data_IF_678585718130
#
_entry.id   IF_678585718130
#
_cell.length_a   1.000
_cell.length_b   1.000
_cell.length_c   1.000
_cell.angle_alpha   90.00
_cell.angle_beta   90.00
_cell.angle_gamma   90.00
#
_symmetry.space_group_name_H-M   'P 1'
#
loop_
_entity.id
_entity.type
_entity.pdbx_description
1 polymer ?
#
# COMPACT_ATOMS: atom_id res chain seq x y z
N UNK A 1 -34.99 -8.78 -68.64
CA UNK A 1 -34.18 -9.00 -69.85
C UNK A 1 -32.77 -8.70 -69.30
N UNK A 2 -32.21 -9.59 -69.56
CA UNK A 2 -30.37 -9.54 -69.79
C UNK A 2 -29.88 -8.60 -70.63
N UNK A 3 -29.00 -7.78 -70.74
CA UNK A 3 -27.42 -7.76 -71.64
C UNK A 3 -26.40 -6.64 -70.46
N UNK A 4 -25.25 -7.56 -70.43
CA UNK A 4 -24.29 -7.05 -70.82
C UNK A 4 -23.74 -5.66 -70.39
N UNK A 5 -22.13 -5.46 -69.96
CA UNK A 5 -21.44 -6.44 -70.21
C UNK A 5 -19.88 -6.01 -69.55
N UNK A 6 -19.23 -6.97 -69.28
CA UNK A 6 -17.75 -6.77 -68.96
C UNK A 6 -16.60 -7.18 -69.74
N UNK A 7 -15.88 -6.27 -70.04
CA UNK A 7 -14.28 -7.15 -70.88
C UNK A 7 -13.70 -6.30 -69.90
N UNK A 8 -12.38 -7.66 -69.79
CA UNK A 8 -11.34 -7.85 -69.19
C UNK A 8 -10.01 -7.07 -69.62
N UNK A 9 -9.22 -6.53 -68.45
CA UNK A 9 -7.72 -6.50 -68.52
C UNK A 9 -6.77 -6.35 -69.22
N UNK A 10 -5.75 -5.36 -68.93
CA UNK A 10 -4.11 -5.25 -69.71
C UNK A 10 -3.82 -6.17 -68.36
N UNK A 11 -2.48 -6.42 -69.33
CA UNK A 11 -1.20 -6.93 -68.81
C UNK A 11 -0.19 -6.67 -68.52
N UNK A 12 0.47 -6.73 -67.80
CA UNK A 12 1.84 -6.10 -67.18
C UNK A 12 2.49 -5.63 -68.01
N UNK A 13 3.84 -4.96 -67.40
CA UNK A 13 5.12 -4.61 -67.97
C UNK A 13 6.15 -5.28 -66.85
N UNK A 14 7.01 -6.06 -67.23
CA UNK A 14 8.16 -6.97 -66.59
C UNK A 14 9.54 -6.34 -66.25
N UNK A 15 10.16 -6.96 -65.21
CA UNK A 15 12.02 -7.21 -65.54
C UNK A 15 12.82 -6.16 -65.37
N UNK A 16 13.86 -5.55 -65.14
CA UNK A 16 14.61 -6.96 -64.37
C UNK A 16 15.70 -6.28 -64.07
N UNK A 17 17.03 -7.16 -62.85
CA UNK A 17 17.13 -6.76 -61.91
C UNK A 17 19.13 -6.09 -62.19
N UNK A 18 19.62 -5.46 -61.07
CA UNK A 18 20.96 -5.11 -61.07
C UNK A 18 21.64 -5.19 -59.40
N UNK A 19 22.60 -6.48 -59.35
CA UNK A 19 22.71 -6.96 -57.98
C UNK A 19 24.28 -6.27 -57.72
N UNK A 20 24.36 -6.70 -56.37
CA UNK A 20 25.47 -6.63 -55.12
C UNK A 20 26.80 -5.49 -55.90
N UNK A 21 27.18 -4.72 -54.68
CA UNK A 21 28.03 -4.07 -54.12
C UNK A 21 28.15 -4.72 -52.76
N UNK A 22 28.68 -5.35 -52.27
CA UNK A 22 29.14 -5.97 -50.74
C UNK A 22 30.39 -5.02 -49.94
N UNK A 23 29.97 -4.55 -48.81
CA UNK A 23 31.41 -5.25 -48.05
C UNK A 23 30.57 -4.48 -46.66
N UNK A 24 30.34 -5.62 -45.67
CA UNK A 24 31.06 -6.24 -44.98
C UNK A 24 31.92 -5.67 -43.37
N UNK A 25 30.97 -5.63 -42.44
CA UNK A 25 31.60 -5.75 -41.09
C UNK A 25 30.38 -6.41 -39.78
N UNK A 26 29.87 -7.09 -39.63
CA UNK A 26 30.67 -8.22 -39.08
C UNK A 26 31.03 -8.15 -37.17
N UNK A 27 30.49 -8.64 -36.66
CA UNK A 27 29.84 -8.31 -35.33
C UNK A 27 29.04 -9.29 -34.72
N UNK A 28 28.91 -10.51 -34.78
CA UNK A 28 28.08 -11.05 -34.02
C UNK A 28 28.87 -11.58 -32.75
N UNK A 29 28.14 -11.91 -31.53
CA UNK A 29 28.97 -12.86 -30.09
C UNK A 29 27.80 -13.96 -29.12
N UNK A 30 27.43 -14.64 -29.39
CA UNK A 30 26.33 -15.26 -29.01
C UNK A 30 27.11 -16.19 -27.43
N UNK A 31 26.22 -16.00 -26.80
CA UNK A 31 26.23 -17.39 -25.55
C UNK A 31 27.34 -17.73 -24.67
N UNK A 32 27.41 -17.33 -23.58
CA UNK A 32 27.55 -18.92 -22.57
C UNK A 32 26.67 -18.39 -20.72
N UNK A 33 25.73 -19.26 -20.93
CA UNK A 33 24.89 -20.15 -19.87
C UNK A 33 26.17 -21.22 -19.26
N UNK A 34 26.01 -21.18 -17.86
CA UNK A 34 26.97 -22.36 -17.17
C UNK A 34 26.32 -22.14 -15.85
N UNK A 35 25.97 -23.47 -15.09
CA UNK A 35 25.81 -23.53 -13.64
C UNK A 35 26.65 -23.86 -12.62
N UNK A 36 26.06 -23.87 -11.39
CA UNK A 36 26.32 -24.45 -9.94
C UNK A 36 26.33 -23.67 -8.35
N UNK A 37 25.38 -23.80 -7.79
CA UNK A 37 25.52 -24.25 -6.93
C UNK A 37 25.82 -24.52 -5.63
N UNK A 38 25.54 -24.71 -4.95
CA UNK A 38 26.58 -24.81 -3.39
C UNK A 38 27.44 -24.14 -2.52
N UNK A 39 27.40 -23.40 -1.48
CA UNK A 39 26.39 -23.54 -0.73
C UNK A 39 27.44 -23.25 1.15
N UNK A 40 26.92 -23.02 2.19
CA UNK A 40 27.40 -22.45 3.24
C UNK A 40 28.82 -21.45 3.20
N UNK A 41 29.30 -20.61 4.46
CA UNK A 41 28.84 -20.89 5.88
C UNK A 41 29.30 -19.43 6.42
N UNK A 42 29.35 -18.61 7.53
CA UNK A 42 29.64 -19.23 8.60
C UNK A 42 30.77 -18.82 9.73
N UNK A 43 30.27 -18.09 10.59
CA UNK A 43 31.30 -18.15 11.45
C UNK A 43 32.51 -16.50 11.23
N UNK A 44 32.81 -15.54 11.88
CA UNK A 44 34.19 -14.79 12.15
C UNK A 44 34.27 -15.20 13.90
N UNK A 45 34.94 -16.28 14.24
CA UNK A 45 35.38 -16.41 15.70
C UNK A 45 36.61 -16.38 15.71
N UNK A 46 37.12 -15.34 16.64
CA UNK A 46 38.41 -15.24 17.17
C UNK A 46 39.17 -16.43 18.22
N UNK A 47 40.21 -16.81 17.11
CA UNK A 47 41.34 -18.13 17.94
C UNK A 47 41.51 -18.35 19.75
N UNK A 48 40.94 -19.49 19.84
CA UNK A 48 42.00 -19.70 21.55
C UNK A 48 41.89 -21.52 21.83
N UNK A 49 42.70 -21.62 21.60
CA UNK A 49 43.25 -23.47 21.60
C UNK A 49 44.16 -23.66 21.86
N UNK A 50 44.83 -24.77 22.28
CA UNK A 50 43.88 -26.28 22.67
C UNK A 50 44.23 -26.80 24.12
N UNK A 51 43.56 -27.58 24.69
CA UNK A 51 44.24 -28.69 25.01
C UNK A 51 43.25 -30.28 24.93
N UNK A 52 43.95 -31.40 25.31
CA UNK A 52 43.04 -33.07 25.15
C UNK A 52 42.85 -33.41 26.30
N UNK A 53 42.58 -34.77 26.51
CA UNK A 53 41.09 -35.40 26.56
C UNK A 53 41.23 -35.86 28.31
N UNK A 54 40.29 -36.80 28.60
CA UNK A 54 39.91 -37.91 28.91
C UNK A 54 38.68 -38.34 29.47
N UNK A 55 37.97 -39.84 29.47
CA UNK A 55 36.64 -40.40 29.50
C UNK A 55 36.45 -40.33 30.80
N UNK A 56 35.25 -41.16 31.41
CA UNK A 56 34.52 -41.11 32.94
C UNK A 56 34.81 -42.25 33.80
N UNK A 57 34.56 -42.13 35.03
CA UNK A 57 33.04 -42.44 35.45
C UNK A 57 33.61 -42.12 37.05
N UNK A 58 32.42 -41.65 37.94
CA UNK A 58 31.40 -41.95 39.06
C UNK A 58 31.05 -41.38 39.86
N UNK A 59 29.64 -41.74 40.53
CA UNK A 59 29.01 -41.14 41.96
C UNK A 59 28.04 -40.26 41.84
N UNK A 60 26.76 -40.63 41.63
CA UNK A 60 25.69 -40.64 42.31
C UNK A 60 25.66 -40.84 43.91
N UNK A 61 25.12 -40.93 44.93
CA UNK A 61 23.45 -39.73 45.18
C UNK A 61 23.19 -38.49 45.94
N UNK A 62 22.05 -37.67 45.60
CA UNK A 62 21.33 -38.07 46.66
C UNK A 62 19.92 -37.48 46.64
N UNK A 63 18.75 -38.38 46.88
CA UNK A 63 17.08 -37.63 46.74
C UNK A 63 16.61 -37.01 47.89
N UNK A 64 15.51 -36.38 47.74
CA UNK A 64 14.50 -36.20 48.63
C UNK A 64 13.51 -35.27 47.72
N UNK A 65 12.13 -35.86 47.49
CA UNK A 65 11.28 -35.89 48.46
C UNK A 65 11.02 -34.19 49.27
N UNK A 66 9.84 -33.93 49.56
CA UNK A 66 8.47 -33.97 48.96
C UNK A 66 7.52 -32.66 48.80
N UNK A 67 6.16 -32.97 48.02
CA UNK A 67 5.07 -33.45 47.99
C UNK A 67 3.89 -32.89 46.73
N UNK A 68 2.88 -33.30 47.04
CA UNK A 68 1.85 -33.17 46.29
C UNK A 68 0.58 -32.90 47.23
N UNK A 69 -0.43 -31.93 46.82
CA UNK A 69 -1.46 -32.25 47.13
C UNK A 69 -2.89 -31.17 46.38
N UNK A 70 -4.02 -31.79 45.92
CA UNK A 70 -5.25 -31.74 44.96
C UNK A 70 -6.37 -32.47 45.68
N UNK A 71 -7.38 -32.03 45.50
CA UNK A 71 -8.27 -31.14 45.80
C UNK A 71 -8.91 -30.67 46.61
N UNK A 72 -9.98 -30.23 46.75
CA UNK A 72 -10.78 -30.21 47.13
C UNK A 72 -12.42 -29.00 47.02
N UNK A 73 -13.73 -28.44 47.32
CA UNK A 73 -14.48 -27.71 47.08
C UNK A 73 -14.94 -27.01 48.20
N UNK A 74 -15.52 -25.76 47.99
CA UNK A 74 -16.74 -25.50 49.25
C UNK A 74 -17.32 -23.95 48.28
N UNK A 75 -18.56 -24.22 48.37
CA UNK A 75 -19.65 -22.71 48.16
C UNK A 75 -20.34 -22.39 49.01
N UNK A 76 -21.35 -21.36 48.84
CA UNK A 76 -21.27 -20.27 48.67
C UNK A 76 -21.86 -19.19 49.88
N UNK A 77 -22.00 -17.86 49.56
CA UNK A 77 -23.57 -17.21 50.13
C UNK A 77 -22.80 -16.46 51.98
N UNK A 78 -23.68 -15.30 51.65
CA UNK A 78 -24.97 -14.63 51.42
C UNK A 78 -24.66 -13.40 51.06
N UNK A 79 -25.74 -12.95 50.21
CA UNK A 79 -26.24 -11.47 50.03
C UNK A 79 -25.89 -10.21 50.39
N UNK A 80 -25.36 -9.34 50.01
CA UNK A 80 -26.00 -7.53 50.17
C UNK A 80 -26.05 -6.98 48.77
N UNK A 81 -27.26 -6.05 48.99
CA UNK A 81 -27.67 -5.52 48.18
C UNK A 81 -27.86 -4.20 47.66
N UNK A 82 -26.55 -3.87 46.68
CA UNK A 82 -26.64 -2.38 46.09
C UNK A 82 -26.36 -2.77 44.51
N UNK A 83 -27.23 -2.23 44.07
CA UNK A 83 -26.77 -1.75 42.59
C UNK A 83 -25.56 -0.49 42.70
N UNK A 84 -24.96 -0.78 43.21
CA UNK A 84 -23.54 0.50 42.66
C UNK A 84 -23.21 0.25 41.61
N UNK A 85 -24.01 0.55 40.60
CA UNK A 85 -23.53 0.63 38.82
C UNK A 85 -21.58 1.35 39.30
N UNK A 86 -20.82 0.65 38.77
CA UNK A 86 -19.37 0.99 38.82
C UNK A 86 -19.38 1.80 37.55
N UNK A 87 -20.27 3.18 37.15
CA UNK A 87 -19.78 3.79 36.44
C UNK A 87 -18.65 4.15 36.33
N UNK A 88 -17.40 3.13 35.79
CA UNK A 88 -15.77 2.93 35.37
C UNK A 88 -15.48 3.86 34.68
N UNK A 89 -16.25 5.38 34.08
CA UNK A 89 -15.76 6.60 33.54
C UNK A 89 -14.30 7.00 33.53
N UNK A 90 -13.25 5.94 33.11
CA UNK A 90 -12.09 6.11 32.70
C UNK A 90 -12.35 7.08 31.64
N UNK A 91 -11.54 8.22 31.80
CA UNK A 91 -11.61 9.61 31.10
C UNK A 91 -11.49 8.95 29.40
N UNK A 92 -12.48 9.41 28.60
CA UNK A 92 -12.28 8.48 27.33
C UNK A 92 -11.07 9.03 25.97
N UNK A 93 -10.15 8.42 26.93
CA UNK A 93 -8.79 9.03 25.71
C UNK A 93 -9.27 8.29 24.26
N UNK A 94 -8.56 8.52 23.32
CA UNK A 94 -8.47 8.27 22.09
C UNK A 94 -8.80 6.83 21.92
N UNK A 95 -9.18 6.12 21.18
CA UNK A 95 -8.53 4.54 21.33
C UNK A 95 -8.52 4.13 19.94
N UNK A 96 -7.67 3.57 19.33
CA UNK A 96 -7.90 2.72 17.76
C UNK A 96 -9.22 1.79 17.75
N UNK A 97 -10.00 2.02 16.63
CA UNK A 97 -10.92 1.51 16.70
C UNK A 97 -10.72 -0.59 16.32
N UNK A 98 -11.97 -0.93 16.67
CA UNK A 98 -12.06 -2.26 16.14
C UNK A 98 -12.57 -2.13 14.81
N UNK A 99 -11.45 -2.50 13.39
CA UNK A 99 -11.58 -2.74 12.65
C UNK A 99 -11.08 -3.55 11.34
N UNK A 100 -10.39 -4.92 12.25
CA UNK A 100 -9.60 -5.92 11.60
C UNK A 100 -11.54 -6.34 11.52
N UNK A 101 -11.11 -7.33 10.55
CA UNK A 101 -12.45 -8.54 9.65
C UNK A 101 -13.37 -7.40 8.79
N UNK A 102 -12.97 -5.87 9.08
CA UNK A 102 -14.17 -4.79 8.55
C UNK A 102 -13.40 -4.43 6.73
N UNK A 103 -14.42 -4.60 5.99
CA UNK A 103 -13.83 -3.86 4.76
C UNK A 103 -12.85 -2.35 5.09
N UNK A 104 -11.38 -1.76 3.71
CA UNK A 104 -10.47 -1.04 4.38
C UNK A 104 -11.25 0.42 3.70
N UNK A 105 -12.22 0.43 3.36
CA UNK A 105 -12.66 1.27 2.95
C UNK A 105 -13.89 2.03 4.68
N UNK A 106 -14.21 0.97 5.06
CA UNK A 106 -14.77 1.40 6.24
C UNK A 106 -14.30 1.70 7.26
N UNK A 107 -13.09 0.83 7.38
CA UNK A 107 -11.71 0.94 8.35
C UNK A 107 -10.81 2.64 8.54
N UNK A 108 -11.12 3.04 6.62
CA UNK A 108 -11.08 4.23 6.58
C UNK A 108 -12.06 5.17 6.94
N UNK A 109 -13.02 5.54 6.72
CA UNK A 109 -14.06 6.54 7.37
C UNK A 109 -13.65 6.12 8.88
N UNK A 110 -14.16 4.95 9.78
CA UNK A 110 -13.88 5.12 10.89
C UNK A 110 -12.66 5.62 11.46
N UNK A 111 -11.77 5.63 11.17
CA UNK A 111 -10.37 6.16 11.31
C UNK A 111 -10.38 7.72 11.12
N UNK A 112 -10.67 7.88 9.97
CA UNK A 112 -10.75 9.46 9.90
C UNK A 112 -11.87 9.99 10.39
N UNK A 113 -13.05 9.78 10.68
CA UNK A 113 -14.39 10.27 11.50
C UNK A 113 -13.69 10.14 13.25
N UNK A 114 -12.92 9.70 13.55
CA UNK A 114 -12.16 9.39 15.06
C UNK A 114 -10.93 10.40 14.81
N UNK A 115 -10.96 11.19 13.42
CA UNK A 115 -9.06 12.39 13.31
C UNK A 115 -8.51 11.60 13.60
N UNK A 116 -7.77 10.09 13.53
CA UNK A 116 -6.99 9.47 13.39
C UNK A 116 -6.22 9.37 12.03
N UNK A 117 -5.02 9.43 11.34
CA UNK A 117 -4.47 9.15 10.29
C UNK A 117 -4.19 7.53 10.12
N UNK A 118 -4.24 7.42 8.82
CA UNK A 118 -4.60 5.92 8.13
C UNK A 118 -3.53 5.44 7.31
N UNK A 119 -2.45 4.29 7.43
CA UNK A 119 -1.64 4.10 5.84
C UNK A 119 -2.43 2.57 5.67
N UNK A 120 -2.51 2.55 4.39
CA UNK A 120 -3.02 0.85 4.21
C UNK A 120 -1.52 0.39 3.12
N UNK A 121 -1.83 -0.94 3.66
CA UNK A 121 -0.75 -2.12 3.34
C UNK A 121 -1.57 -3.04 2.60
N UNK A 122 -1.60 -3.19 1.25
CA UNK A 122 -2.20 -4.05 0.23
C UNK A 122 -1.63 -5.45 0.48
N UNK A 123 -2.13 -6.75 0.52
CA UNK A 123 -1.66 -8.23 0.72
C UNK A 123 -1.48 -8.73 -0.56
N UNK A 124 -1.25 -9.81 -0.80
CA UNK A 124 -1.08 -11.00 -2.24
C UNK A 124 -2.32 -11.64 -1.78
N UNK A 125 -2.72 -12.10 -1.01
CA UNK A 125 -4.14 -12.50 -0.79
C UNK A 125 -5.63 -12.35 -1.77
N UNK A 126 -6.63 -12.30 -0.88
CA UNK A 126 -7.77 -12.74 -1.61
C UNK A 126 -8.64 -11.91 -0.18
N UNK A 127 -10.16 -11.10 -1.18
CA UNK A 127 -10.66 -10.18 -0.18
C UNK A 127 -10.35 -8.80 0.22
N UNK A 128 -11.03 -7.97 0.74
CA UNK A 128 -10.45 -6.51 1.22
C UNK A 128 -11.03 -6.21 2.50
N UNK A 129 -10.68 -7.10 3.27
CA UNK A 129 -10.77 -7.08 4.64
C UNK A 129 -9.57 -6.53 5.18
N UNK A 130 -9.74 -6.02 6.74
CA UNK A 130 -8.26 -5.70 7.35
C UNK A 130 -8.05 -7.29 8.22
N UNK A 131 -6.81 -7.18 7.45
CA UNK A 131 -5.99 -8.50 9.04
C UNK A 131 -5.87 -7.81 10.16
N UNK A 132 -4.80 -6.99 10.03
CA UNK A 132 -4.55 -6.57 11.42
C UNK A 132 -4.08 -4.78 11.26
N UNK A 133 -4.24 -4.19 12.20
CA UNK A 133 -4.06 -2.92 12.64
C UNK A 133 -2.60 -3.08 13.52
N UNK A 134 -1.64 -1.70 13.25
CA UNK A 134 -0.62 -1.12 14.13
C UNK A 134 -0.99 0.15 14.60
N UNK A 135 -1.08 0.55 15.55
CA UNK A 135 -1.20 0.05 16.99
C UNK A 135 -2.54 -1.05 16.73
N UNK A 136 -2.76 -1.85 17.92
CA UNK A 136 -3.25 -2.67 17.86
C UNK A 136 -4.97 -2.52 18.25
N UNK A 137 -6.59 -2.56 18.10
CA UNK A 137 -7.41 -2.33 18.19
C UNK A 137 -7.47 -1.99 19.70
N UNK A 138 -8.16 -1.16 20.22
CA UNK A 138 -8.39 -0.70 21.43
C UNK A 138 -7.08 -0.26 22.15
N UNK A 139 -5.85 -0.01 21.39
CA UNK A 139 -4.74 0.74 22.22
C UNK A 139 -4.95 2.29 22.27
N UNK A 140 -4.84 3.16 23.31
CA UNK A 140 -4.89 4.36 23.45
C UNK A 140 -3.82 5.46 22.70
N UNK A 141 -3.97 5.82 21.60
CA UNK A 141 -3.79 7.12 21.12
C UNK A 141 -3.97 8.46 21.47
N UNK A 142 -2.47 9.18 20.97
CA UNK A 142 -3.23 10.99 20.39
C UNK A 142 -3.48 10.89 19.33
N UNK A 143 -4.41 12.36 19.46
CA UNK A 143 -4.82 13.03 17.96
C UNK A 143 -3.37 12.88 17.02
N UNK A 144 -3.31 12.66 15.78
CA UNK A 144 -2.73 12.67 14.74
C UNK A 144 -1.79 11.35 14.49
N UNK A 145 -1.70 10.19 15.54
CA UNK A 145 -1.23 9.20 15.13
C UNK A 145 -1.62 8.57 14.17
N UNK A 146 -1.00 8.07 13.00
CA UNK A 146 -1.36 7.17 12.11
C UNK A 146 -1.32 5.80 12.34
N UNK A 147 -2.65 4.95 12.21
CA UNK A 147 -2.91 3.46 12.37
C UNK A 147 -2.29 2.83 10.76
N UNK A 148 -1.58 2.36 10.71
CA UNK A 148 -0.92 0.85 9.93
C UNK A 148 -1.92 -0.28 9.68
N UNK A 149 -2.62 -0.15 8.55
CA UNK A 149 -4.08 -1.32 8.28
C UNK A 149 -3.13 -2.31 7.17
N UNK A 150 -3.42 -3.41 7.24
CA UNK A 150 -2.83 -4.38 6.25
C UNK A 150 -3.89 -5.10 5.89
N UNK A 151 -4.21 -5.06 4.43
CA UNK A 151 -5.40 -5.63 3.98
C UNK A 151 -5.37 -6.95 3.01
N UNK A 152 -6.04 -7.86 3.05
CA UNK A 152 -5.83 -9.34 3.13
C UNK A 152 -5.12 -9.05 1.44
N UNK A 153 -6.55 -8.46 0.57
CA UNK A 153 -6.09 -9.00 -0.91
C UNK A 153 -4.74 -7.85 -1.44
N UNK A 154 -4.76 -7.74 -1.97
CA UNK A 154 -3.76 -6.49 -3.56
C UNK A 154 -4.77 -5.43 -3.35
N UNK A 155 -4.19 -4.26 -4.04
CA UNK A 155 -4.58 -2.51 -3.96
C UNK A 155 -5.95 -2.81 -4.84
N UNK A 156 -7.05 -2.60 -5.03
CA UNK A 156 -8.17 -2.67 -6.48
C UNK A 156 -7.95 -1.60 -7.44
N UNK A 157 -8.21 -1.96 -8.54
CA UNK A 157 -8.08 -0.38 -9.63
C UNK A 157 -9.19 0.13 -9.57
N UNK A 158 -8.96 1.06 -9.35
CA UNK A 158 -9.87 2.26 -9.70
C UNK A 158 -9.29 3.30 -11.11
N UNK A 159 -10.51 3.87 -11.34
CA UNK A 159 -10.40 4.95 -12.50
C UNK A 159 -9.89 6.40 -11.89
N UNK A 160 -8.76 7.02 -13.07
CA UNK A 160 -8.41 8.33 -12.45
C UNK A 160 -9.24 9.30 -13.10
N UNK A 161 -9.93 10.02 -11.89
CA UNK A 161 -10.59 11.24 -12.56
C UNK A 161 -10.17 11.90 -13.41
N UNK A 162 -11.05 13.18 -13.78
CA UNK A 162 -10.80 13.90 -14.85
C UNK A 162 -10.84 15.58 -13.44
N UNK A 163 -9.86 15.94 -13.97
CA UNK A 163 -9.34 17.01 -12.87
C UNK A 163 -8.81 18.29 -12.90
N UNK A 164 -8.50 18.41 -14.53
CA UNK A 164 -8.62 19.44 -15.77
C UNK A 164 -9.03 20.86 -15.44
N UNK A 165 -8.35 22.06 -15.09
CA UNK A 165 -9.53 22.92 -14.75
C UNK A 165 -9.81 22.69 -13.61
N UNK A 166 -9.74 21.99 -12.61
CA UNK A 166 -10.40 22.12 -11.96
C UNK A 166 -8.91 22.83 -10.19
N UNK A 167 -9.56 23.33 -9.22
CA UNK A 167 -8.46 24.32 -8.45
C UNK A 167 -7.74 22.82 -7.94
N UNK A 168 -6.81 23.39 -8.11
CA UNK A 168 -5.52 21.93 -7.16
C UNK A 168 -5.81 21.68 -5.76
N UNK A 169 -6.80 22.18 -4.86
CA UNK A 169 -7.31 21.76 -3.43
C UNK A 169 -8.57 21.11 -4.37
N UNK A 170 -9.22 21.05 -4.61
CA UNK A 170 -10.92 19.95 -4.93
C UNK A 170 -9.98 19.15 -5.93
N UNK A 171 -9.15 19.25 -6.35
CA UNK A 171 -8.42 18.19 -7.21
C UNK A 171 -7.88 16.87 -6.22
N UNK A 172 -7.48 17.46 -5.25
CA UNK A 172 -6.66 17.12 -4.14
C UNK A 172 -7.29 15.85 -3.48
N UNK A 173 -9.08 16.68 -3.23
CA UNK A 173 -10.05 16.06 -2.51
C UNK A 173 -10.73 14.92 -2.83
N UNK A 174 -10.67 15.18 -4.34
CA UNK A 174 -11.46 14.43 -5.23
C UNK A 174 -10.58 13.05 -5.30
N UNK A 175 -9.58 12.90 -5.91
CA UNK A 175 -8.13 12.13 -5.53
C UNK A 175 -8.32 10.86 -4.46
N UNK A 176 -8.47 11.83 -3.26
CA UNK A 176 -8.75 11.60 -2.07
C UNK A 176 -9.92 10.51 -1.72
N UNK A 177 -10.86 11.28 -1.96
CA UNK A 177 -12.06 10.48 -2.37
C UNK A 177 -12.27 8.80 -3.21
N UNK A 178 -11.74 9.42 -4.18
CA UNK A 178 -11.48 8.13 -5.43
C UNK A 178 -10.44 6.90 -5.25
N UNK A 179 -9.79 7.26 -3.62
CA UNK A 179 -8.54 6.83 -3.22
C UNK A 179 -7.11 6.42 -3.77
N UNK A 180 -6.53 7.75 -4.77
CA UNK A 180 -5.63 7.75 -5.41
C UNK A 180 -4.76 8.80 -4.35
N UNK A 181 -3.05 9.07 -4.56
CA UNK A 181 -2.38 10.50 -3.41
C UNK A 181 -1.96 10.82 -4.51
N UNK A 182 -2.51 12.33 -4.14
CA UNK A 182 -1.86 13.38 -4.99
C UNK A 182 -0.42 13.62 -4.76
N UNK A 183 0.17 13.85 -6.01
CA UNK A 183 1.33 14.23 -5.86
C UNK A 183 1.42 15.72 -7.27
N UNK A 184 2.38 16.64 -5.76
CA UNK A 184 2.12 17.94 -7.23
C UNK A 184 3.61 17.90 -7.96
N UNK A 185 3.64 17.96 -9.37
CA UNK A 185 4.75 18.50 -9.90
C UNK A 185 5.49 19.98 -9.98
N UNK A 186 4.96 20.92 -9.52
CA UNK A 186 4.67 22.25 -9.59
C UNK A 186 3.70 23.19 -8.12
N UNK A 187 3.65 24.13 -7.93
CA UNK A 187 2.78 24.77 -6.98
C UNK A 187 1.20 23.71 -6.45
N UNK A 188 0.94 24.22 -5.17
CA UNK A 188 -0.68 23.78 -4.96
C UNK A 188 -1.62 24.77 -5.54
N UNK A 189 -1.40 25.78 -5.90
CA UNK A 189 -1.87 27.07 -6.02
C UNK A 189 -2.82 27.04 -7.69
N UNK A 190 -3.93 27.94 -8.07
CA UNK A 190 -4.47 28.00 -9.14
C UNK A 190 -5.03 26.78 -9.56
N UNK A 191 -5.75 26.64 -11.17
CA UNK A 191 -6.50 25.29 -11.98
C UNK A 191 -5.10 24.06 -12.12
N UNK A 192 -5.45 23.00 -12.32
CA UNK A 192 -4.62 21.86 -12.91
C UNK A 192 -4.79 21.90 -14.43
N UNK A 193 -3.49 22.09 -14.58
CA UNK A 193 -3.07 22.56 -16.17
C UNK A 193 -3.08 21.18 -16.83
N UNK A 194 -2.04 19.77 -16.30
CA UNK A 194 -2.23 18.69 -16.58
C UNK A 194 -2.21 17.55 -15.25
N UNK A 195 -2.95 16.61 -15.93
CA UNK A 195 -2.31 15.66 -14.67
C UNK A 195 -1.88 13.76 -15.41
N UNK A 196 -1.24 13.06 -14.60
CA UNK A 196 -0.78 11.76 -14.85
C UNK A 196 -0.65 10.85 -13.84
N UNK A 197 -1.29 10.07 -14.21
CA UNK A 197 -2.06 9.56 -15.28
C UNK A 197 -3.38 10.34 -15.83
N UNK A 198 -3.46 10.02 -16.99
CA UNK A 198 -4.66 10.66 -17.68
C UNK A 198 -5.66 10.39 -17.33
N UNK A 199 -6.89 11.00 -17.29
CA UNK A 199 -8.49 10.99 -17.02
C UNK A 199 -9.11 9.74 -17.54
N UNK A 200 -9.75 8.45 -16.80
CA UNK A 200 -10.51 7.67 -17.33
C UNK A 200 -9.07 6.10 -17.44
N UNK A 201 -7.94 6.65 -17.23
CA UNK A 201 -7.19 5.54 -17.34
C UNK A 201 -7.09 4.87 -15.79
N UNK A 202 -6.29 3.87 -15.82
CA UNK A 202 -6.73 2.98 -14.62
C UNK A 202 -5.24 2.60 -13.72
N UNK A 203 -5.67 3.54 -12.60
CA UNK A 203 -4.43 3.15 -11.58
C UNK A 203 -5.29 1.86 -10.37
N UNK A 204 -4.31 1.91 -9.70
CA UNK A 204 -4.30 1.07 -7.67
C UNK A 204 -4.87 2.30 -6.98
N UNK A 205 -5.36 1.81 -5.98
CA UNK A 205 -5.73 2.66 -4.92
C UNK A 205 -4.24 2.75 -4.06
N UNK A 206 -3.82 4.07 -3.85
CA UNK A 206 -2.73 4.47 -3.22
C UNK A 206 -1.90 4.71 -3.98
N UNK A 207 -1.94 4.74 -5.43
CA UNK A 207 -1.00 5.18 -6.61
C UNK A 207 -0.93 6.59 -6.84
N UNK A 208 0.40 6.87 -6.99
CA UNK A 208 0.51 8.32 -7.01
C UNK A 208 -0.57 9.18 -8.66
N UNK A 209 -1.44 10.27 -8.21
CA UNK A 209 -1.38 11.39 -9.90
C UNK A 209 -0.65 12.27 -9.57
N UNK A 210 0.12 12.19 -10.40
CA UNK A 210 0.84 13.89 -10.74
C UNK A 210 0.27 14.96 -10.91
N UNK A 211 -0.19 15.83 -10.29
CA UNK A 211 -0.13 17.11 -11.09
C UNK A 211 0.43 17.93 -11.60
N UNK A 212 -0.17 18.77 -12.53
CA UNK A 212 0.66 20.02 -12.72
C UNK A 212 -0.37 21.30 -12.61
N UNK A 213 -0.05 22.22 -11.64
CA UNK A 213 -0.88 22.99 -11.04
C UNK A 213 -0.27 24.45 -11.98
N UNK A 214 -1.43 25.24 -12.96
CA UNK A 214 -0.82 26.62 -13.28
C UNK A 214 -0.41 28.05 -11.92
N UNK A 215 -0.59 28.88 -12.43
CA UNK A 215 -0.94 30.11 -11.88
C UNK A 215 -1.57 30.52 -11.07
N UNK A 216 -2.02 30.85 -10.16
CA UNK A 216 -3.69 31.29 -9.47
C UNK A 216 -3.96 32.66 -10.54
N UNK A 217 -4.89 32.80 -11.01
CA UNK A 217 -5.34 34.34 -11.40
C UNK A 217 -5.17 34.72 -10.86
N UNK A 218 -4.37 35.93 -11.03
CA UNK A 218 -3.94 37.03 -10.34
C UNK A 218 -5.44 37.96 -10.23
N UNK A 219 -5.79 38.37 -8.72
CA UNK A 219 -6.96 38.48 -8.00
C UNK A 219 -6.47 39.78 -8.05
N UNK A 220 -6.52 40.50 -9.06
CA UNK A 220 -6.36 42.38 -9.82
C UNK A 220 -7.66 43.00 -8.27
N UNK A 221 -7.08 43.46 -7.48
CA UNK A 221 -7.99 44.20 -6.62
C UNK A 221 -9.02 45.33 -6.96
N UNK A 222 -10.01 45.07 -7.71
CA UNK A 222 -11.41 46.17 -7.76
C UNK A 222 -10.90 47.11 -6.83
N UNK A 223 -10.46 48.00 -7.18
CA UNK A 223 -10.29 49.40 -6.54
C UNK A 223 -11.36 50.44 -6.53
N UNK A 224 -11.94 50.06 -4.79
CA UNK A 224 -13.60 50.56 -4.70
C UNK A 224 -13.55 52.18 -5.29
N UNK A 225 -14.27 52.31 -6.04
CA UNK A 225 -14.26 54.17 -6.39
C UNK A 225 -13.96 55.23 -5.44
N UNK A 226 -13.29 56.10 -5.62
CA UNK A 226 -13.08 56.86 -3.93
C UNK A 226 -14.48 58.03 -4.29
N UNK A 227 -15.23 57.60 -2.53
CA UNK A 227 -16.69 59.08 -2.58
C UNK A 227 -15.84 60.36 -2.84
N UNK A 228 -16.79 60.41 -4.00
CA UNK A 228 -16.44 62.03 -4.18
C UNK A 228 -16.85 63.19 -2.89
N UNK A 229 -15.99 64.08 -2.87
CA UNK A 229 -16.95 64.66 -1.67
C UNK A 229 -18.08 65.74 -2.17
#
# INVERSE_FOLDING_TARGET
MTDEGYPDRQPGVRDEPGSDRARLLLGGGLAAVLLAVIGASGGWVLAGEPDRPTAPPAAAPTISSVEATTPAAALPSPADDRPTGTRTTTPAGLTVPQVVGTDFEQARRELRDRKLGWRLVFGSGSGRAVERTSPEPGTRVKRGVTVTLWVAGPAPAVPVPDLVAQSCSDAADDLVAAGLYPRYRTGRQGPVTAQDPVAGSSARWNDPVTLTCGEEPATTPTASPLPSP
#
